data_IF_373057578808
#
_entry.id   IF_373057578808
#
_cell.length_a   1.000
_cell.length_b   1.000
_cell.length_c   1.000
_cell.angle_alpha   90.00
_cell.angle_beta   90.00
_cell.angle_gamma   90.00
#
_symmetry.space_group_name_H-M   'P 1'
#
loop_
_entity.id
_entity.type
_entity.pdbx_description
1 polymer ?
#
# COMPACT_ATOMS: atom_id res chain seq x y z
N UNK A 1 9.55 -12.09 4.90
CA UNK A 1 9.73 -10.97 4.74
C UNK A 1 9.08 -9.82 4.44
N UNK A 2 9.09 -8.94 5.15
CA UNK A 2 7.70 -7.41 4.96
C UNK A 2 8.32 -6.83 3.86
N UNK A 3 8.26 -7.02 2.82
CA UNK A 3 8.06 -6.02 1.92
C UNK A 3 7.23 -4.82 1.66
N UNK A 4 7.63 -3.54 2.92
CA UNK A 4 6.46 -2.36 2.85
C UNK A 4 7.51 -1.12 2.47
N UNK A 5 7.43 -0.96 1.03
CA UNK A 5 8.14 0.09 0.52
C UNK A 5 7.02 0.95 -0.41
N UNK A 6 6.29 1.90 0.40
CA UNK A 6 5.81 3.05 -0.71
C UNK A 6 6.91 3.89 -0.86
N UNK A 7 7.11 3.59 -2.49
CA UNK A 7 8.08 4.80 -3.29
C UNK A 7 7.11 6.41 -3.20
N UNK A 8 7.91 7.61 -2.97
CA UNK A 8 7.58 8.67 -3.29
C UNK A 8 6.83 9.66 -2.37
N UNK A 9 6.93 10.48 -1.96
CA UNK A 9 6.42 11.92 -1.24
C UNK A 9 5.34 12.58 -2.78
N UNK A 10 5.76 11.81 -3.75
CA UNK A 10 4.34 12.45 -4.78
C UNK A 10 3.10 11.41 -4.94
N UNK A 11 3.28 10.48 -3.86
CA UNK A 11 2.83 8.69 -3.99
C UNK A 11 1.29 9.36 -3.24
N UNK A 12 0.44 10.41 -2.71
CA UNK A 12 -0.49 10.24 -1.92
C UNK A 12 -1.79 10.86 -2.84
N UNK A 13 -1.46 10.97 -3.82
CA UNK A 13 -2.12 11.27 -5.40
C UNK A 13 -2.75 10.23 -5.99
N UNK A 14 -1.84 9.15 -6.53
CA UNK A 14 -2.06 8.41 -6.72
C UNK A 14 -3.10 7.16 -6.59
N UNK A 15 -3.06 6.22 -7.79
CA UNK A 15 -3.81 4.77 -7.30
C UNK A 15 -2.17 4.00 -7.16
N UNK A 16 -2.56 3.65 -6.25
CA UNK A 16 -1.75 2.27 -5.74
C UNK A 16 -2.19 1.16 -5.76
N UNK A 17 -1.10 0.24 -6.27
CA UNK A 17 -1.13 -1.12 -5.96
C UNK A 17 -0.49 -1.70 -5.53
N UNK A 18 -0.71 -2.69 -3.98
CA UNK A 18 0.03 -2.62 -3.16
C UNK A 18 0.34 -4.63 -3.14
N UNK A 19 1.15 -5.01 -2.89
CA UNK A 19 0.94 -6.73 -2.76
C UNK A 19 1.28 -7.08 -1.28
N UNK A 20 1.02 -8.28 -0.67
CA UNK A 20 1.67 -8.72 0.57
C UNK A 20 1.42 -10.53 0.60
N UNK A 21 2.74 -10.55 0.27
CA UNK A 21 2.85 -12.24 0.57
C UNK A 21 3.29 -12.80 1.44
N UNK A 22 3.17 -13.62 2.21
CA UNK A 22 3.82 -14.76 3.44
C UNK A 22 3.92 -16.20 2.92
N UNK A 23 5.26 -15.82 2.53
CA UNK A 23 6.06 -17.56 2.15
C UNK A 23 5.71 -18.37 2.86
N UNK A 24 5.52 -18.25 4.52
CA UNK A 24 5.62 -19.92 5.15
C UNK A 24 4.06 -20.24 5.30
N UNK A 25 3.26 -19.08 4.61
CA UNK A 25 2.24 -19.77 5.03
C UNK A 25 0.93 -19.99 4.28
N UNK A 26 1.91 -19.68 2.83
CA UNK A 26 1.56 -19.78 1.23
C UNK A 26 0.08 -19.03 1.61
N UNK A 27 0.13 -17.37 1.91
CA UNK A 27 -0.69 -17.11 1.80
C UNK A 27 -0.56 -15.08 1.33
N UNK A 28 -1.43 -14.74 1.03
CA UNK A 28 -1.35 -12.88 0.38
C UNK A 28 -2.56 -12.66 0.09
N UNK A 29 -2.19 -11.28 -0.12
CA UNK A 29 -3.56 -9.82 -0.23
C UNK A 29 -2.40 -9.04 -1.63
N UNK A 30 -3.95 -9.02 -2.19
CA UNK A 30 -3.28 -8.17 -3.22
C UNK A 30 -4.89 -6.27 -2.43
N UNK A 31 -3.92 -5.13 -2.51
CA UNK A 31 -4.82 -4.33 -2.26
C UNK A 31 -4.78 -3.02 -3.21
N UNK A 32 -5.63 -2.07 -4.06
CA UNK A 32 -6.10 -1.18 -4.87
C UNK A 32 -6.41 -0.44 -3.99
N UNK A 33 -5.59 1.10 -3.69
CA UNK A 33 -5.91 1.94 -3.49
C UNK A 33 -6.40 3.55 -4.04
N UNK A 34 -7.48 3.65 -4.05
CA UNK A 34 -7.76 4.85 -4.77
C UNK A 34 -8.03 6.10 -4.08
N UNK A 35 -7.35 7.39 -5.04
CA UNK A 35 -7.32 8.19 -3.81
C UNK A 35 -8.68 9.42 -4.44
N UNK A 36 -9.66 9.49 -3.44
CA UNK A 36 -10.84 10.34 -4.05
C UNK A 36 -11.15 11.24 -2.71
N UNK A 37 -11.86 12.47 -2.93
CA UNK A 37 -12.33 13.68 -1.86
C UNK A 37 -13.91 13.19 -1.64
N UNK A 38 -13.73 12.73 0.18
CA UNK A 38 -14.80 12.52 0.42
C UNK A 38 -16.09 13.79 0.92
N UNK A 39 -16.94 13.99 0.97
CA UNK A 39 -17.46 14.54 2.12
C UNK A 39 -17.63 14.32 3.36
N UNK A 40 -17.24 15.72 4.30
CA UNK A 40 -16.72 15.69 5.34
C UNK A 40 -15.27 15.75 5.83
N UNK A 41 -14.75 15.23 4.59
CA UNK A 41 -12.91 15.10 5.07
C UNK A 41 -12.21 15.59 4.63
N UNK A 42 -11.26 16.55 5.54
CA UNK A 42 -10.35 18.10 4.68
C UNK A 42 -9.42 17.66 3.79
N UNK A 43 -8.85 16.54 3.91
CA UNK A 43 -8.04 15.90 2.99
C UNK A 43 -8.37 15.24 1.63
N UNK A 44 -7.20 14.30 0.85
CA UNK A 44 -7.23 13.41 0.18
C UNK A 44 -8.05 11.91 1.07
N UNK A 45 -8.83 11.91 0.63
CA UNK A 45 -9.06 10.20 1.19
C UNK A 45 -8.41 9.04 0.43
N UNK A 46 -8.37 7.80 1.29
CA UNK A 46 -8.02 6.45 0.02
C UNK A 46 -9.23 5.46 0.19
N UNK A 47 -9.98 5.27 -0.58
CA UNK A 47 -10.79 3.75 -0.37
C UNK A 47 -9.61 2.68 -1.24
N UNK A 48 -9.57 1.58 -0.37
CA UNK A 48 -8.87 -0.20 -0.48
C UNK A 48 -9.84 -0.80 -1.09
N UNK A 49 -9.68 -1.26 -2.10
CA UNK A 49 -10.20 -2.61 -2.35
C UNK A 49 -8.90 -3.59 -2.02
N UNK A 50 -9.17 -4.72 -1.08
CA UNK A 50 -8.67 -6.02 -0.79
C UNK A 50 -9.15 -7.55 -1.23
N UNK A 51 -8.35 -7.94 -1.70
CA UNK A 51 -7.82 -9.41 -2.21
C UNK A 51 -7.45 -9.97 -1.45
N UNK A 52 -7.86 -11.19 -1.31
CA UNK A 52 -6.77 -12.27 -0.30
C UNK A 52 -6.73 -13.35 -1.55
N UNK A 53 -5.78 -13.75 -2.01
CA UNK A 53 -4.93 -14.55 -3.20
C UNK A 53 -5.76 -16.09 -3.19
N UNK A 54 -6.44 -15.99 -1.78
CA UNK A 54 -7.15 -17.15 -1.93
C UNK A 54 -8.39 -17.24 -2.44
N UNK A 55 -9.23 -16.45 -2.64
CA UNK A 55 -10.18 -15.72 -3.62
C UNK A 55 -9.79 -15.93 -4.98
N UNK A 56 -8.80 -16.08 -5.63
CA UNK A 56 -8.41 -16.11 -6.90
C UNK A 56 -8.72 -17.75 -7.36
N UNK A 57 -9.65 -17.84 -8.78
CA UNK A 57 -9.85 -18.93 -9.09
C UNK A 57 -8.60 -18.80 -10.27
N UNK A 58 -8.01 -18.02 -11.07
CA UNK A 58 -6.53 -17.46 -11.38
C UNK A 58 -6.04 -16.49 -11.84
N UNK A 59 -4.65 -16.42 -11.82
CA UNK A 59 -3.96 -15.16 -12.23
C UNK A 59 -3.38 -15.79 -13.27
N UNK A 60 -3.01 -14.44 -14.51
CA UNK A 60 -2.13 -14.49 -15.03
C UNK A 60 -1.78 -12.75 -15.42
N UNK A 61 -0.48 -13.18 -16.39
CA UNK A 61 -0.22 -11.78 -16.66
C UNK A 61 0.87 -11.76 -17.85
N UNK A 62 1.21 -10.46 -18.81
CA UNK A 62 1.80 -10.46 -19.93
C UNK A 62 2.50 -9.10 -20.02
N UNK A 63 3.92 -9.26 -20.50
CA UNK A 63 4.66 -7.76 -20.56
C UNK A 63 4.58 -6.88 -21.71
N UNK A 64 3.70 -7.71 -22.86
CA UNK A 64 3.83 -7.24 -23.90
C UNK A 64 1.64 -7.17 -24.29
N UNK A 65 1.31 -6.78 -23.74
CA UNK A 65 -0.02 -6.93 -23.75
C UNK A 65 -0.70 -5.98 -25.18
N UNK A 66 -1.46 -6.45 -26.16
CA UNK A 66 -2.26 -5.46 -26.78
C UNK A 66 -3.34 -4.40 -25.96
N UNK A 67 -2.99 -3.21 -26.03
CA UNK A 67 -3.21 -2.58 -24.93
C UNK A 67 -3.86 -0.93 -26.23
N UNK A 68 -5.43 -0.49 -25.87
CA UNK A 68 -5.55 0.93 -26.20
C UNK A 68 -4.69 2.15 -26.49
N UNK A 69 -5.11 2.42 -27.55
CA UNK A 69 -4.27 4.12 -27.72
C UNK A 69 -4.34 5.19 -26.30
N UNK A 70 -5.25 5.17 -25.87
CA UNK A 70 -6.21 5.59 -24.23
C UNK A 70 -4.47 5.38 -23.28
N UNK A 71 -4.80 4.19 -23.18
CA UNK A 71 -4.32 3.08 -21.74
C UNK A 71 -2.55 3.34 -22.08
N UNK A 72 -1.80 3.48 -23.48
CA UNK A 72 -0.90 3.82 -23.69
C UNK A 72 -0.22 5.03 -23.64
N UNK A 73 -1.14 6.57 -23.87
CA UNK A 73 -0.93 7.19 -23.52
C UNK A 73 -1.04 7.85 -21.96
N UNK A 74 -1.77 7.23 -20.99
CA UNK A 74 -1.98 7.10 -19.85
C UNK A 74 -0.70 6.59 -19.30
N UNK A 75 0.01 5.47 -18.92
CA UNK A 75 0.91 4.47 -19.26
C UNK A 75 1.99 4.94 -20.05
N UNK A 76 3.01 5.33 -20.05
CA UNK A 76 4.29 5.83 -20.57
C UNK A 76 5.12 4.75 -20.33
N UNK A 77 5.58 4.34 -21.86
CA UNK A 77 6.48 2.95 -21.73
C UNK A 77 5.85 1.78 -21.49
N UNK A 78 6.66 0.37 -21.63
CA UNK A 78 6.02 -0.57 -21.47
C UNK A 78 4.98 -1.21 -20.82
N UNK A 79 4.04 -2.01 -21.05
CA UNK A 79 2.63 -2.00 -19.96
C UNK A 79 2.90 -3.51 -19.79
N UNK A 80 2.63 -4.17 -18.27
CA UNK A 80 2.54 -5.14 -17.77
C UNK A 80 0.89 -5.00 -17.72
N UNK A 81 0.07 -6.08 -18.27
CA UNK A 81 -1.38 -6.55 -17.90
C UNK A 81 -1.05 -7.81 -16.60
N UNK A 82 -2.57 -7.54 -15.63
CA UNK A 82 -2.64 -8.55 -14.50
C UNK A 82 -4.17 -9.13 -15.01
N UNK A 83 -4.39 -9.87 -14.61
CA UNK A 83 -5.82 -10.41 -14.94
C UNK A 83 -6.05 -11.61 -13.70
N UNK A 84 -7.10 -10.77 -12.89
CA UNK A 84 -7.32 -11.39 -11.90
C UNK A 84 -8.85 -12.32 -12.23
N UNK A 85 -9.25 -13.29 -11.96
CA UNK A 85 -10.48 -14.10 -11.69
C UNK A 85 -10.72 -14.96 -10.58
N UNK A 86 -11.95 -14.23 -9.52
CA UNK A 86 -12.30 -14.93 -8.54
C UNK A 86 -13.22 -15.94 -8.73
N UNK A 87 -12.93 -16.98 -7.21
CA UNK A 87 -13.77 -17.84 -7.09
C UNK A 87 -15.26 -17.32 -7.27
N UNK A 88 -16.33 -18.22 -7.87
CA UNK A 88 -18.16 -18.17 -7.53
C UNK A 88 -18.23 -18.43 -5.99
N UNK A 89 -18.92 -17.11 -5.97
CA UNK A 89 -19.40 -16.57 -4.49
C UNK A 89 -18.72 -15.87 -3.06
N UNK A 90 -17.38 -15.39 -4.35
CA UNK A 90 -16.17 -14.37 -3.76
C UNK A 90 -16.42 -13.18 -3.91
N UNK A 91 -16.52 -12.18 -3.18
CA UNK A 91 -16.45 -10.79 -3.28
C UNK A 91 -14.88 -10.09 -2.98
N UNK A 92 -15.20 -8.95 -3.46
CA UNK A 92 -13.68 -8.05 -2.80
C UNK A 92 -14.02 -6.95 -1.66
N UNK A 93 -12.91 -7.31 -0.60
CA UNK A 93 -13.42 -6.47 0.67
C UNK A 93 -12.93 -4.92 0.28
N UNK A 94 -13.94 -4.25 0.37
CA UNK A 94 -13.96 -2.64 0.56
C UNK A 94 -13.55 -1.96 2.07
N UNK A 95 -12.44 -0.90 2.05
CA UNK A 95 -12.11 -0.43 2.94
C UNK A 95 -12.33 1.16 2.81
N UNK A 96 -12.66 1.47 3.62
CA UNK A 96 -12.83 2.94 3.95
C UNK A 96 -12.09 3.53 5.67
N UNK A 97 -11.70 4.87 5.67
CA UNK A 97 -11.31 5.36 6.41
C UNK A 97 -12.12 5.84 7.45
N UNK A 98 -11.74 5.47 8.68
CA UNK A 98 -13.01 5.39 10.19
C UNK A 98 -13.53 6.51 10.05
N UNK A 99 -12.75 8.02 9.96
CA UNK A 99 -13.19 9.37 10.01
C UNK A 99 -14.23 9.37 8.49
N UNK A 100 -14.71 8.61 7.88
CA UNK A 100 -15.78 8.20 6.97
C UNK A 100 -17.49 8.33 7.79
N UNK A 101 -18.17 9.00 7.35
CA UNK A 101 -19.31 9.27 7.91
C UNK A 101 -19.70 8.33 6.63
N UNK A 102 -20.92 7.29 6.93
CA UNK A 102 -21.84 6.45 5.87
C UNK A 102 -23.38 7.21 5.81
N UNK A 103 -23.71 7.52 4.48
CA UNK A 103 -23.32 6.94 3.57
C UNK A 103 -21.79 7.41 2.60
N UNK A 104 -21.16 6.60 1.80
CA UNK A 104 -20.26 7.52 1.26
C UNK A 104 -20.65 8.58 0.27
N UNK A 105 -20.58 9.50 0.62
CA UNK A 105 -20.64 10.90 -0.53
C UNK A 105 -19.20 11.46 -0.94
N UNK A 106 -19.02 11.23 -2.64
CA UNK A 106 -18.09 12.01 -3.18
C UNK A 106 -18.68 13.28 -3.18
N UNK A 107 -17.16 14.60 -2.88
CA UNK A 107 -16.88 15.77 -2.69
C UNK A 107 -17.16 16.47 -4.30
N UNK A 108 -17.20 15.68 -5.47
CA UNK A 108 -17.08 16.35 -6.60
C UNK A 108 -17.38 14.82 -7.64
N UNK A 109 -17.78 15.47 -8.81
CA UNK A 109 -18.18 14.60 -10.20
C UNK A 109 -16.79 13.68 -10.53
N UNK A 110 -15.44 14.21 -10.15
CA UNK A 110 -14.04 13.37 -10.09
C UNK A 110 -14.48 11.76 -8.96
N UNK A 111 -14.63 12.38 -8.09
CA UNK A 111 -14.77 11.48 -6.83
C UNK A 111 -16.03 10.18 -7.07
N UNK A 112 -16.97 11.06 -7.35
CA UNK A 112 -17.99 10.05 -7.93
C UNK A 112 -17.87 9.25 -9.01
N UNK A 113 -17.24 9.73 -10.18
CA UNK A 113 -16.51 8.36 -11.07
C UNK A 113 -15.97 7.39 -10.33
N UNK A 114 -14.44 7.52 -9.50
CA UNK A 114 -14.02 6.85 -8.82
C UNK A 114 -15.14 6.01 -8.12
N UNK A 115 -15.88 6.27 -7.39
CA UNK A 115 -16.54 5.89 -6.07
C UNK A 115 -17.51 4.81 -6.84
N UNK A 116 -18.14 5.33 -8.29
CA UNK A 116 -18.87 4.04 -9.06
C UNK A 116 -17.75 3.11 -9.31
N UNK A 117 -16.42 3.59 -9.95
CA UNK A 117 -15.82 2.76 -10.78
C UNK A 117 -14.88 1.01 -9.37
N UNK A 118 -15.25 1.80 -8.11
CA UNK A 118 -14.90 1.06 -7.35
C UNK A 118 -16.00 0.21 -7.03
N UNK A 119 -17.10 0.83 -6.88
CA UNK A 119 -18.02 -0.51 -6.46
C UNK A 119 -18.64 -1.27 -7.62
N UNK A 120 -18.27 -0.81 -9.22
CA UNK A 120 -18.32 -1.67 -10.14
C UNK A 120 -17.35 -2.86 -10.02
N UNK A 121 -16.12 -2.51 -9.53
CA UNK A 121 -15.01 -3.30 -9.83
C UNK A 121 -15.27 -4.17 -7.91
N UNK A 122 -15.65 -4.01 -7.13
CA UNK A 122 -15.98 -4.33 -6.04
C UNK A 122 -16.96 -5.96 -6.30
N UNK A 123 -17.73 -5.81 -7.33
CA UNK A 123 -18.78 -6.90 -7.12
C UNK A 123 -18.38 -7.61 -9.13
N UNK A 124 -17.01 -7.20 -9.49
CA UNK A 124 -16.25 -8.05 -10.79
C UNK A 124 -15.55 -8.94 -10.50
N UNK A 125 -16.03 -10.15 -11.57
CA UNK A 125 -16.12 -12.02 -11.08
C UNK A 125 -14.23 -11.74 -11.64
N UNK A 126 -14.56 -11.25 -13.04
CA UNK A 126 -13.19 -10.99 -13.79
C UNK A 126 -12.49 -9.39 -14.11
N UNK A 127 -11.44 -8.95 -14.04
CA UNK A 127 -10.92 -7.97 -13.77
C UNK A 127 -9.65 -7.72 -14.37
N UNK A 128 -9.05 -6.54 -15.34
CA UNK A 128 -7.59 -6.60 -15.85
C UNK A 128 -7.02 -4.93 -14.71
N UNK A 129 -5.26 -5.20 -14.48
CA UNK A 129 -4.98 -3.98 -14.02
C UNK A 129 -3.52 -3.68 -14.98
N UNK A 130 -3.67 -2.56 -15.68
CA UNK A 130 -2.18 -2.36 -15.99
C UNK A 130 -1.61 -1.59 -15.04
N UNK A 131 -0.33 -1.73 -15.41
CA UNK A 131 1.08 -1.29 -14.70
C UNK A 131 1.95 -1.12 -15.57
N UNK A 132 3.09 -0.32 -15.21
CA UNK A 132 4.22 0.13 -16.38
C UNK A 132 5.17 -1.30 -15.93
N UNK A 133 5.78 -1.80 -16.73
CA UNK A 133 6.69 -2.75 -16.58
C UNK A 133 7.79 -2.76 -15.50
N UNK A 134 8.35 -2.00 -15.23
CA UNK A 134 9.30 -1.78 -14.01
C UNK A 134 9.05 -1.81 -12.79
N UNK A 135 7.53 -1.73 -12.41
CA UNK A 135 7.24 -1.12 -11.36
C UNK A 135 6.71 -2.82 -10.66
N UNK A 136 6.77 -4.12 -11.30
CA UNK A 136 6.58 -5.43 -11.14
C UNK A 136 8.07 -6.44 -11.18
N UNK A 137 8.92 -6.50 -10.48
CA UNK A 137 9.50 -8.16 -11.38
C UNK A 137 8.62 -9.40 -11.14
N UNK A 138 9.32 -10.07 -11.78
CA UNK A 138 8.44 -11.57 -12.49
C UNK A 138 8.53 -12.38 -11.04
N UNK A 139 9.73 -12.48 -10.17
CA UNK A 139 9.92 -12.86 -8.79
C UNK A 139 8.20 -12.91 -7.93
N UNK A 140 7.83 -11.57 -7.90
CA UNK A 140 6.76 -11.56 -7.71
C UNK A 140 5.29 -11.87 -7.92
N UNK A 141 5.40 -11.92 -9.48
CA UNK A 141 4.46 -12.74 -10.34
C UNK A 141 4.44 -14.34 -10.36
N UNK A 142 5.56 -14.53 -10.55
CA UNK A 142 5.96 -15.84 -10.39
C UNK A 142 5.48 -16.60 -8.84
N UNK A 143 5.52 -16.25 -7.65
CA UNK A 143 5.37 -16.09 -6.26
C UNK A 143 4.09 -16.18 -6.04
N UNK A 144 2.87 -15.01 -6.71
CA UNK A 144 1.79 -15.17 -6.53
C UNK A 144 1.01 -16.27 -7.43
N UNK A 145 1.64 -16.88 -8.43
CA UNK A 145 1.20 -17.67 -9.32
C UNK A 145 1.36 -19.02 -8.58
N UNK A 146 2.47 -19.38 -8.05
CA UNK A 146 2.69 -20.07 -7.15
C UNK A 146 1.96 -20.35 -5.85
N UNK A 147 1.63 -19.61 -5.04
CA UNK A 147 0.55 -19.18 -4.35
C UNK A 147 -1.20 -19.96 -4.78
N UNK A 148 -1.35 -19.74 -5.88
CA UNK A 148 -2.71 -20.10 -5.77
C UNK A 148 -2.60 -21.42 -6.39
N UNK A 149 -1.42 -21.98 -7.26
CA UNK A 149 -1.14 -22.86 -7.54
C UNK A 149 -1.33 -24.20 -6.64
N UNK A 150 -0.66 -23.78 -5.47
CA UNK A 150 -0.38 -24.56 -4.37
C UNK A 150 -1.58 -24.60 -3.15
N UNK A 151 -2.80 -24.05 -3.44
CA UNK A 151 -3.78 -23.83 -2.18
C UNK A 151 -4.28 -25.44 -2.47
N UNK A 152 -5.02 -25.44 -1.02
CA UNK A 152 -5.94 -26.57 -0.67
C UNK A 152 -6.69 -26.54 -1.97
N UNK A 153 -7.41 -27.61 -2.77
CA UNK A 153 -8.38 -27.73 -3.46
C UNK A 153 -10.16 -27.21 -2.81
N UNK A 154 -10.04 -27.22 -1.31
CA UNK A 154 -11.22 -27.19 -0.53
C UNK A 154 -10.84 -25.80 0.76
N UNK A 155 -9.81 -24.55 0.38
CA UNK A 155 -10.07 -23.23 1.12
C UNK A 155 -10.85 -22.52 1.16
N UNK A 156 -12.00 -22.42 2.04
CA UNK A 156 -12.79 -21.90 1.68
C UNK A 156 -12.57 -20.22 2.46
N UNK A 157 -13.34 -19.75 1.47
CA UNK A 157 -12.88 -18.08 1.68
C UNK A 157 -13.43 -18.12 3.29
N UNK A 158 -12.21 -17.97 4.03
CA UNK A 158 -12.81 -17.21 5.50
C UNK A 158 -12.82 -15.62 5.26
N UNK A 159 -14.50 -15.21 6.07
CA UNK A 159 -14.91 -13.97 5.43
C UNK A 159 -14.40 -13.09 6.35
N UNK A 160 -13.70 -13.33 7.29
CA UNK A 160 -12.87 -12.49 8.46
C UNK A 160 -11.41 -12.68 8.69
N UNK A 161 -10.56 -12.51 7.60
CA UNK A 161 -9.06 -12.41 7.63
C UNK A 161 -8.42 -11.66 6.97
N UNK A 162 -9.31 -11.15 6.50
CA UNK A 162 -8.73 -9.91 5.17
C UNK A 162 -7.64 -8.95 5.99
N UNK A 163 -8.15 -8.28 7.12
CA UNK A 163 -7.65 -7.23 7.95
C UNK A 163 -6.49 -7.42 8.20
N UNK A 164 -6.30 -8.63 8.74
CA UNK A 164 -4.58 -9.03 9.39
C UNK A 164 -3.64 -8.98 8.58
N UNK A 165 -3.84 -8.32 7.14
CA UNK A 165 -2.95 -8.47 6.66
C UNK A 165 -3.21 -6.66 5.82
N UNK A 166 -3.57 -6.54 6.10
CA UNK A 166 -4.05 -4.88 5.68
C UNK A 166 -3.56 -3.92 6.16
N UNK A 167 -2.74 -3.07 5.16
CA UNK A 167 -1.59 -1.84 6.29
C UNK A 167 -2.29 -0.82 6.70
N UNK A 168 -2.08 -0.94 8.28
CA UNK A 168 -2.70 0.20 8.74
C UNK A 168 -3.88 0.28 9.70
N UNK A 169 -3.88 0.07 11.20
CA UNK A 169 -4.90 0.27 12.04
C UNK A 169 -6.36 1.22 11.76
N UNK A 170 -6.00 1.96 10.66
CA UNK A 170 -7.54 3.07 10.32
C UNK A 170 -8.26 3.14 9.58
N UNK A 171 -8.47 1.82 8.84
CA UNK A 171 -9.88 1.19 7.76
C UNK A 171 -10.61 0.56 8.64
N UNK A 172 -12.07 0.60 8.32
CA UNK A 172 -13.35 -0.21 8.63
C UNK A 172 -13.58 -0.58 7.49
N UNK A 173 -14.14 -1.73 7.33
CA UNK A 173 -14.50 -2.51 6.34
C UNK A 173 -16.27 -1.98 6.45
N UNK A 174 -16.75 -2.05 4.27
CA UNK A 174 -17.90 -1.60 4.55
C UNK A 174 -18.33 -2.50 3.31
N UNK A 175 -19.62 -2.53 3.30
CA UNK A 175 -20.15 -3.65 2.18
C UNK A 175 -21.32 -2.98 1.54
N UNK A 176 -21.38 -2.54 0.27
CA UNK A 176 -21.92 -2.11 -0.87
C UNK A 176 -23.30 -2.89 -0.77
N UNK A 177 -24.38 -2.81 0.47
CA UNK A 177 -25.30 -4.05 0.35
C UNK A 177 -26.27 -2.76 0.71
N UNK A 178 -26.55 -1.91 0.20
CA UNK A 178 -28.00 -0.60 0.36
C UNK A 178 -28.22 -0.62 -1.15
N UNK A 179 -29.30 -1.23 -1.69
CA UNK A 179 -30.31 -1.00 -2.56
C UNK A 179 -29.35 -0.44 -3.87
N UNK A 180 -29.74 -1.20 -4.91
CA UNK A 180 -29.28 -1.27 -6.61
C UNK A 180 -30.07 0.23 -6.98
N UNK A 181 -29.73 1.09 -6.92
CA UNK A 181 -29.60 2.37 -7.71
C UNK A 181 -28.43 2.91 -8.41
N UNK A 182 -28.75 2.74 -9.78
CA UNK A 182 -27.84 3.48 -10.69
C UNK A 182 -27.23 4.45 -10.18
N UNK A 183 -25.77 4.86 -10.34
CA UNK A 183 -24.99 5.88 -9.66
C UNK A 183 -25.86 7.03 -10.16
N UNK A 184 -25.73 8.20 -9.50
CA UNK A 184 -26.73 9.65 -9.79
C UNK A 184 -25.81 10.21 -11.12
N UNK A 185 -26.37 10.80 -11.74
CA UNK A 185 -26.01 11.80 -13.02
C UNK A 185 -25.14 13.01 -11.69
N UNK A 186 -23.82 13.13 -11.82
CA UNK A 186 -22.91 14.02 -11.50
C UNK A 186 -22.90 15.05 -12.27
N UNK A 187 -23.68 15.05 -13.14
CA UNK A 187 -23.41 16.15 -14.04
C UNK A 187 -23.73 17.84 -13.46
N UNK A 188 -24.56 17.76 -12.65
CA UNK A 188 -25.29 18.67 -12.16
C UNK A 188 -24.98 19.92 -11.29
N UNK A 189 -23.60 18.93 -10.69
CA UNK A 189 -23.28 19.39 -8.87
C UNK A 189 -22.04 20.70 -9.23
N UNK A 190 -21.99 21.32 -10.47
CA UNK A 190 -21.34 22.34 -10.14
C UNK A 190 -22.23 23.74 -9.98
N UNK A 191 -23.46 23.72 -9.84
CA UNK A 191 -24.06 25.02 -8.85
C UNK A 191 -23.49 25.15 -7.80
N UNK A 192 -22.68 26.03 -7.08
CA UNK A 192 -22.42 26.89 -6.04
C UNK A 192 -24.01 27.10 -6.23
N UNK A 193 -24.77 26.70 -4.88
CA UNK A 193 -25.95 27.76 -4.06
C UNK A 193 -25.42 28.94 -3.22
N UNK A 194 -25.27 30.20 -3.54
CA UNK A 194 -25.19 30.81 -2.50
C UNK A 194 -26.40 31.33 -1.61
N UNK A 195 -26.32 30.98 -0.07
CA UNK A 195 -27.90 31.19 0.48
C UNK A 195 -28.34 32.24 0.22
N UNK A 196 -29.70 31.81 0.30
CA UNK A 196 -30.72 32.64 1.38
C UNK A 196 -32.27 32.65 1.56
N UNK A 197 -32.57 31.88 2.41
CA UNK A 197 -33.90 31.78 2.87
C UNK A 197 -34.58 33.29 2.91
N UNK A 198 -35.69 33.21 2.82
CA UNK A 198 -36.50 34.37 3.16
C UNK A 198 -36.91 35.40 2.20
N UNK A 199 -38.13 35.95 1.42
CA UNK A 199 -39.40 35.92 1.85
C UNK A 199 -40.33 36.06 0.58
N UNK A 200 -41.65 35.78 0.67
CA UNK A 200 -42.73 35.60 0.02
C UNK A 200 -43.32 36.95 -0.74
N UNK A 201 -44.07 36.72 -1.48
CA UNK A 201 -45.61 37.11 -2.45
C UNK A 201 -45.42 38.58 -3.14
N UNK A 202 -46.16 38.64 -4.16
CA UNK A 202 -47.28 38.79 -4.68
C UNK A 202 -47.59 38.63 -6.41
N UNK A 203 -48.61 38.36 -6.70
CA UNK A 203 -49.32 38.88 -7.83
C UNK A 203 -48.79 39.18 -9.35
N UNK A 204 -50.11 38.79 -9.91
CA UNK A 204 -50.01 39.38 -11.65
C UNK A 204 -50.70 40.39 -12.02
N UNK A 205 -50.52 40.81 -12.86
CA UNK A 205 -51.84 41.55 -13.89
C UNK A 205 -51.70 43.16 -15.05
N UNK A 206 -51.50 42.99 -15.93
CA UNK A 206 -52.33 43.94 -16.67
C UNK A 206 -50.26 44.89 -17.26
N UNK A 207 -50.38 44.90 -18.83
CA UNK A 207 -50.69 45.40 -19.76
C UNK A 207 -50.54 47.36 -19.75
N UNK A 208 -50.05 47.67 -20.96
CA UNK A 208 -50.40 48.29 -22.02
C UNK A 208 -49.24 49.15 -22.60
N UNK A 209 -48.49 49.20 -23.73
CA UNK A 209 -48.52 49.91 -24.92
C UNK A 209 -47.53 51.01 -25.21
N UNK A 210 -46.74 51.48 -25.68
CA UNK A 210 -46.51 52.63 -26.78
C UNK A 210 -45.10 51.93 -27.31
N UNK A 211 -45.46 52.16 -28.70
CA UNK A 211 -44.65 52.79 -29.75
C UNK A 211 -43.71 52.58 -30.26
N UNK A 212 -42.42 51.76 -30.53
CA UNK A 212 -41.65 51.99 -32.09
C UNK A 212 -40.17 51.96 -31.45
N UNK A 213 -39.10 52.30 -32.42
CA UNK A 213 -39.37 51.27 -33.80
C UNK A 213 -37.91 50.33 -33.52
N UNK A 214 -37.67 48.97 -34.15
CA UNK A 214 -36.73 48.23 -34.26
C UNK A 214 -35.67 48.01 -33.54
N UNK A 215 -35.15 47.75 -32.35
CA UNK A 215 -34.00 46.45 -31.13
C UNK A 215 -34.45 45.32 -31.16
N UNK A 216 -34.06 44.45 -32.14
CA UNK A 216 -34.07 43.03 -32.01
C UNK A 216 -34.10 42.82 -30.35
N UNK A 217 -34.44 42.40 -29.38
CA UNK A 217 -34.60 41.77 -28.29
C UNK A 217 -33.32 41.16 -28.13
N UNK A 218 -32.98 40.03 -28.97
CA UNK A 218 -31.92 39.19 -28.77
C UNK A 218 -30.21 39.83 -28.93
N UNK A 219 -30.44 41.46 -30.03
CA UNK A 219 -29.15 42.04 -29.58
C UNK A 219 -28.73 42.34 -28.69
N UNK A 220 -29.89 43.02 -27.32
CA UNK A 220 -29.24 43.36 -26.03
C UNK A 220 -29.68 42.05 -25.11
N UNK A 221 -30.33 41.02 -25.34
CA UNK A 221 -29.91 40.18 -24.43
C UNK A 221 -28.24 39.63 -24.78
N UNK A 222 -27.72 39.48 -25.43
CA UNK A 222 -26.41 38.85 -26.07
C UNK A 222 -25.34 40.06 -25.66
N UNK A 223 -25.75 40.76 -25.86
CA UNK A 223 -24.63 41.68 -24.71
C UNK A 223 -24.81 42.05 -23.78
N UNK A 224 -25.45 41.58 -23.10
CA UNK A 224 -25.49 41.48 -21.74
C UNK A 224 -24.94 40.30 -21.20
N UNK A 225 -25.05 39.20 -21.86
CA UNK A 225 -24.70 37.69 -21.64
C UNK A 225 -23.30 37.78 -21.77
N UNK A 226 -22.69 38.33 -23.17
CA UNK A 226 -21.43 38.58 -23.00
C UNK A 226 -20.67 39.54 -22.14
N UNK A 227 -21.39 40.67 -22.11
CA UNK A 227 -20.14 41.42 -20.74
C UNK A 227 -20.69 40.83 -19.41
N UNK A 228 -21.84 39.91 -18.45
CA UNK A 228 -21.96 39.23 -17.64
C UNK A 228 -20.43 37.68 -18.06
N UNK A 229 -20.31 37.43 -19.13
CA UNK A 229 -19.09 36.10 -19.43
C UNK A 229 -17.67 36.85 -19.72
N UNK A 230 -17.40 37.82 -20.10
CA UNK A 230 -16.39 39.00 -19.73
C UNK A 230 -15.82 39.47 -18.44
N UNK A 231 -17.12 39.42 -17.74
CA UNK A 231 -16.75 39.65 -16.39
C UNK A 231 -16.12 38.85 -15.31
N UNK A 232 -17.18 37.51 -15.76
CA UNK A 232 -16.62 36.37 -14.86
C UNK A 232 -15.35 36.00 -15.12
N UNK A 233 -14.90 35.81 -16.36
CA UNK A 233 -13.01 35.46 -17.29
C UNK A 233 -12.27 36.51 -16.79
N UNK A 234 -12.61 37.90 -15.98
CA UNK A 234 -11.85 38.19 -15.66
C UNK A 234 -11.50 38.39 -14.14
N UNK A 235 -12.12 38.05 -13.33
CA UNK A 235 -12.70 37.43 -12.07
C UNK A 235 -11.79 35.96 -11.72
N UNK A 236 -11.83 35.11 -12.99
CA UNK A 236 -10.81 33.74 -12.94
C UNK A 236 -9.45 34.05 -13.38
N UNK A 237 -9.60 35.24 -14.37
CA UNK A 237 -7.99 35.62 -14.46
C UNK A 237 -7.18 35.99 -13.07
N UNK A 238 -8.11 36.91 -12.37
CA UNK A 238 -7.53 37.89 -11.01
C UNK A 238 -7.70 36.90 -9.87
N UNK A 239 -7.69 35.71 -9.87
CA UNK A 239 -7.97 34.57 -9.02
C UNK A 239 -6.70 33.52 -8.93
N UNK A 240 -6.49 33.38 -10.43
CA UNK A 240 -5.24 32.15 -10.79
C UNK A 240 -4.06 32.78 -10.60
N UNK A 241 -3.57 34.00 -10.09
CA UNK A 241 -1.85 34.26 -9.74
C UNK A 241 -2.05 33.91 -8.53
N UNK A 242 -2.71 33.62 -7.30
CA UNK A 242 -2.93 32.90 -5.88
C UNK A 242 -2.45 32.00 -5.88
N UNK A 243 -3.01 31.05 -6.83
CA UNK A 243 -2.83 29.30 -6.35
C UNK A 243 -1.58 29.02 -7.31
N UNK A 244 -1.06 29.63 -8.22
CA UNK A 244 0.79 29.61 -8.85
C UNK A 244 1.32 30.10 -7.82
N UNK A 245 0.75 30.95 -7.45
CA UNK A 245 2.39 31.76 -6.03
C UNK A 245 2.44 30.17 -4.70
N UNK A 246 1.36 30.33 -4.62
CA UNK A 246 0.71 28.93 -3.51
C UNK A 246 1.60 27.72 -4.15
N UNK A 247 1.22 27.05 -4.99
CA UNK A 247 1.91 25.64 -5.94
C UNK A 247 3.55 26.06 -5.90
N UNK A 248 4.34 27.35 -5.98
CA UNK A 248 5.53 27.50 -6.06
C UNK A 248 5.84 27.37 -4.53
N UNK A 249 5.22 27.75 -3.88
CA UNK A 249 5.81 27.55 -2.09
C UNK A 249 5.95 25.98 -2.02
N UNK A 250 4.48 25.71 -2.25
CA UNK A 250 4.55 23.88 -2.28
C UNK A 250 5.96 23.27 -2.76
N UNK A 251 5.88 23.41 -3.78
CA UNK A 251 6.91 22.68 -4.97
C UNK A 251 8.63 23.24 -3.93
N UNK A 252 8.57 24.12 -3.59
CA UNK A 252 10.29 24.54 -2.55
C UNK A 252 10.25 23.71 -1.76
N UNK A 253 8.88 23.78 -0.79
CA UNK A 253 9.27 23.00 0.75
C UNK A 253 9.34 21.35 0.34
N UNK A 254 8.55 21.03 -0.42
CA UNK A 254 8.77 19.51 -0.92
C UNK A 254 10.25 19.48 -1.23
N UNK A 255 10.94 19.85 -2.60
CA UNK A 255 12.33 19.90 -2.55
C UNK A 255 13.15 20.10 -1.53
N UNK A 256 12.98 21.26 -0.72
CA UNK A 256 13.59 20.97 0.67
C UNK A 256 13.61 19.89 1.76
N UNK A 257 11.98 19.11 1.84
CA UNK A 257 12.11 18.46 2.11
C UNK A 257 12.43 16.73 2.06
N UNK A 258 12.58 16.81 0.33
CA UNK A 258 13.42 15.95 -0.75
C UNK A 258 14.81 15.60 0.08
N UNK A 259 15.95 17.02 -0.21
CA UNK A 259 16.68 16.79 0.56
C UNK A 259 17.65 16.74 1.81
N UNK A 260 16.11 16.75 2.87
CA UNK A 260 16.66 16.60 3.75
C UNK A 260 16.55 14.85 4.40
N UNK A 261 15.54 14.30 3.55
CA UNK A 261 15.02 12.79 3.00
C UNK A 261 16.45 12.55 2.73
N UNK A 262 17.75 13.07 1.81
CA UNK A 262 18.32 12.11 0.86
C UNK A 262 19.49 12.38 1.98
N UNK A 263 19.89 13.10 2.81
CA UNK A 263 21.04 13.97 4.09
C UNK A 263 20.65 12.43 4.61
N UNK A 264 19.07 12.36 5.51
CA UNK A 264 19.25 11.35 5.80
C UNK A 264 19.45 9.59 5.67
N UNK A 265 19.19 9.48 4.46
CA UNK A 265 19.23 8.63 3.91
C UNK A 265 21.20 7.92 4.11
N UNK A 266 21.81 9.21 3.53
CA UNK A 266 23.24 8.54 3.49
C UNK A 266 23.69 8.93 4.78
N UNK A 267 23.10 9.39 5.75
CA UNK A 267 23.61 8.71 7.38
C UNK A 267 23.44 7.53 7.74
N UNK A 268 21.97 7.09 7.66
CA UNK A 268 21.45 5.95 7.76
C UNK A 268 22.58 4.74 7.05
N UNK A 269 22.80 4.81 6.15
CA UNK A 269 23.36 4.25 4.70
C UNK A 269 25.26 3.86 6.11
N UNK A 270 25.27 5.24 6.21
CA UNK A 270 26.97 4.74 6.75
C UNK A 270 26.67 4.21 8.22
N UNK A 271 25.80 4.42 8.88
CA UNK A 271 25.73 3.84 9.83
C UNK A 271 25.50 2.16 9.63
N UNK A 272 24.47 1.63 8.92
CA UNK A 272 24.61 0.76 8.38
C UNK A 272 25.61 -0.34 8.40
N UNK A 273 26.42 0.49 7.39
CA UNK A 273 27.82 -0.05 7.00
C UNK A 273 28.60 -0.27 8.13
N UNK A 274 28.68 0.77 9.10
CA UNK A 274 29.40 1.00 10.49
C UNK A 274 29.15 -0.57 11.20
N UNK A 275 27.96 -0.84 11.08
CA UNK A 275 27.36 -1.33 12.21
C UNK A 275 27.62 -2.73 11.68
N UNK A 276 27.70 -3.06 10.04
CA UNK A 276 28.00 -4.54 9.70
C UNK A 276 29.41 -4.74 9.81
N UNK A 277 30.41 -3.84 10.22
CA UNK A 277 31.75 -3.80 9.65
C UNK A 277 31.84 -4.38 11.21
N UNK A 278 31.19 -4.12 12.37
CA UNK A 278 31.36 -4.65 13.55
C UNK A 278 30.18 -6.04 14.05
N UNK A 279 29.99 -6.55 13.45
CA UNK A 279 29.46 -7.54 13.40
C UNK A 279 30.00 -8.42 12.95
N UNK A 280 30.93 -8.49 11.79
CA UNK A 280 32.18 -9.28 11.19
C UNK A 280 32.99 -9.29 12.45
N UNK A 281 33.53 -8.27 12.46
CA UNK A 281 34.60 -8.00 14.28
C UNK A 281 34.37 -9.00 15.06
N UNK A 282 32.68 -9.22 15.55
CA UNK A 282 32.87 -9.93 16.65
C UNK A 282 32.29 -11.69 16.21
N UNK A 283 31.63 -11.72 15.02
CA UNK A 283 31.87 -13.04 14.46
C UNK A 283 33.66 -14.14 14.28
N UNK A 284 34.49 -12.81 14.00
CA UNK A 284 35.51 -13.16 14.06
C UNK A 284 35.77 -13.35 15.71
N UNK A 285 35.89 -12.86 16.26
CA UNK A 285 36.12 -12.88 17.98
C UNK A 285 35.25 -13.90 18.91
N UNK A 286 34.25 -14.40 18.02
CA UNK A 286 33.40 -15.95 18.59
C UNK A 286 33.55 -16.85 18.26
N UNK A 287 34.96 -16.96 17.31
CA UNK A 287 35.37 -18.14 16.36
C UNK A 287 36.87 -18.23 16.91
N UNK A 288 37.54 -16.89 16.93
CA UNK A 288 38.47 -17.22 18.20
C UNK A 288 38.73 -17.86 19.66
N UNK A 289 37.13 -17.16 20.48
CA UNK A 289 37.12 -17.98 21.65
C UNK A 289 36.32 -19.57 21.34
N UNK A 290 35.43 -19.41 21.06
CA UNK A 290 35.41 -20.84 20.18
C UNK A 290 36.67 -21.84 20.36
N UNK A 291 37.83 -21.64 18.95
CA UNK A 291 38.98 -22.26 19.05
C UNK A 291 39.82 -22.55 20.40
N UNK A 292 39.67 -21.20 21.51
CA UNK A 292 40.48 -21.31 22.41
C UNK A 292 39.69 -22.53 23.78
N UNK A 293 38.06 -22.48 23.38
CA UNK A 293 37.31 -23.21 24.34
C UNK A 293 38.14 -24.93 24.31
N UNK A 294 37.61 -24.81 22.83
CA UNK A 294 37.68 -26.25 22.25
C UNK A 294 39.28 -26.52 22.88
N UNK A 295 40.87 -25.82 22.72
CA UNK A 295 41.97 -26.10 23.01
C UNK A 295 41.51 -26.63 24.50
N UNK A 296 41.21 -25.67 25.22
CA UNK A 296 41.48 -25.99 26.55
C UNK A 296 39.97 -27.17 26.81
N UNK A 297 39.34 -27.61 26.55
CA UNK A 297 38.49 -29.09 26.66
C UNK A 297 39.49 -29.85 26.04
N UNK A 298 39.92 -30.42 25.28
CA UNK A 298 40.66 -31.55 25.13
C UNK A 298 42.03 -31.56 25.42
N UNK A 299 42.75 -29.82 26.70
CA UNK A 299 43.37 -30.59 27.36
C UNK A 299 42.96 -30.87 28.76
N UNK A 300 41.97 -30.37 29.42
CA UNK A 300 41.01 -31.24 30.24
C UNK A 300 40.78 -32.44 30.12
N UNK A 301 40.45 -33.07 29.19
CA UNK A 301 40.16 -34.45 28.78
C UNK A 301 41.42 -34.95 28.60
N UNK A 302 42.48 -34.65 28.83
CA UNK A 302 43.83 -35.36 28.29
C UNK A 302 44.24 -35.45 29.69
N UNK A 303 44.05 -34.17 31.22
CA UNK A 303 44.65 -34.28 32.05
C UNK A 303 44.17 -35.53 32.65
N UNK A 304 42.71 -35.64 32.42
CA UNK A 304 41.78 -36.49 33.69
C UNK A 304 42.15 -37.94 32.70
N UNK A 305 42.44 -38.49 31.60
CA UNK A 305 43.30 -39.70 31.40
C UNK A 305 44.39 -40.03 31.89
N UNK A 306 45.24 -38.43 32.13
CA UNK A 306 46.55 -39.00 32.65
C UNK A 306 46.88 -39.30 33.72
N UNK A 307 45.67 -38.80 34.49
CA UNK A 307 45.22 -38.77 36.07
C UNK A 307 44.73 -40.48 36.58
N UNK A 308 43.45 -40.66 35.53
CA UNK A 308 43.26 -42.08 35.84
C UNK A 308 44.27 -43.24 35.70
N UNK A 309 45.33 -43.23 34.74
CA UNK A 309 46.64 -43.47 34.77
C UNK A 309 47.41 -43.25 35.62
N UNK A 310 47.99 -42.53 36.77
CA UNK A 310 48.61 -42.37 37.17
C UNK A 310 47.79 -43.40 38.45
N UNK A 311 46.82 -43.00 38.95
CA UNK A 311 46.09 -44.01 40.26
C UNK A 311 45.97 -45.30 39.42
N UNK A 312 45.74 -45.49 38.15
CA UNK A 312 46.27 -47.53 38.42
C UNK A 312 47.37 -47.84 38.15
N UNK A 313 48.25 -46.59 38.19
CA UNK A 313 49.68 -47.33 38.43
C UNK A 313 50.06 -46.93 39.48
N UNK A 314 49.62 -46.03 40.41
CA UNK A 314 49.49 -46.29 42.30
C UNK A 314 49.00 -47.42 42.60
N UNK A 315 47.58 -48.05 42.02
CA UNK A 315 47.31 -49.16 42.60
C UNK A 315 47.94 -50.05 42.29
N UNK A 316 48.70 -50.02 41.04
CA UNK A 316 49.33 -52.18 40.98
C UNK A 316 50.95 -51.89 41.86
N UNK A 317 51.45 -50.45 42.24
CA UNK A 317 52.75 -50.70 42.89
C UNK A 317 52.21 -51.15 44.46
N UNK A 318 50.84 -50.60 45.12
CA UNK A 318 50.04 -50.87 46.30
C UNK A 318 50.60 -52.54 46.41
N UNK A 319 49.15 -52.99 45.33
CA UNK A 319 49.33 -54.92 44.88
C UNK A 319 50.84 -55.15 45.02
N UNK A 320 51.71 -54.29 44.29
CA UNK A 320 53.28 -55.25 44.49
C UNK A 320 54.02 -54.48 45.61
N UNK A 321 53.66 -54.18 46.45
CA UNK A 321 54.03 -53.74 48.08
C UNK A 321 53.62 -54.79 49.22
N UNK A 322 52.15 -54.66 49.12
CA UNK A 322 51.39 -55.92 49.65
C UNK A 322 51.90 -57.46 49.36
N UNK A 323 52.18 -57.78 47.95
CA UNK A 323 53.08 -58.93 48.13
C UNK A 323 54.54 -58.98 48.00
N UNK A 324 55.07 -58.25 48.47
CA UNK A 324 56.48 -58.45 49.09
C UNK A 324 56.12 -58.40 50.71
N UNK A 325 55.63 -57.92 51.14
CA UNK A 325 55.20 -58.00 52.39
C UNK A 325 54.81 -59.25 53.35
N UNK A 326 53.67 -59.96 52.29
CA UNK A 326 53.14 -61.21 52.32
C UNK A 326 54.14 -62.25 52.62
N UNK A 327 55.17 -62.21 50.99
CA UNK A 327 56.83 -62.94 50.77
C UNK A 327 57.69 -62.86 51.95
N UNK A 328 57.88 -61.87 52.97
CA UNK A 328 58.76 -61.25 54.30
C UNK A 328 58.35 -62.50 55.21
N UNK A 329 56.72 -62.05 55.76
CA UNK A 329 55.80 -63.03 56.78
C UNK A 329 56.13 -64.39 56.82
N UNK A 330 56.41 -64.94 55.43
CA UNK A 330 56.31 -66.25 55.35
C UNK A 330 58.17 -67.07 55.51
N UNK A 331 59.50 -66.07 55.59
CA UNK A 331 60.65 -66.82 55.72
C UNK A 331 61.30 -66.68 56.99
#
# INVERSE_FOLDING_TARGET
MYLTEPLSASAEKAFKLVFKLDDQNQRGSIAFKFPLYLKGMKHLSHISLALNISHLSTFAFSRTPEVSDKTQQILQGHITWLNFQLKPNTSIDLFIPYETNEPLVPRGAKSGIVLDAVRLLSEAAVFKAYIQSNDLPDSILDRITSIINNQPPNTQPSPNRSTALLPGNQAKPVSFNEERRSPPSYEASNHIIPGNELTSNVSAKRRCVSQGPDGHPDVISIMEDLRLEISELKLTIKCRPVDITGLKSDVAQHKAKALTMEIKLCELEKERKKNKDKIIEIEKDIEDIQADVSAINDKDETDDVNLLQAREDQQELVDRLDAIHENQEES
#
